data_IF_474459373935
#
_entry.id   IF_474459373935
#
_cell.length_a   1.000
_cell.length_b   1.000
_cell.length_c   1.000
_cell.angle_alpha   90.00
_cell.angle_beta   90.00
_cell.angle_gamma   90.00
#
_symmetry.space_group_name_H-M   'P 1'
#
loop_
_entity.id
_entity.type
_entity.pdbx_description
1 polymer ?
#
# COMPACT_ATOMS: atom_id res chain seq x y z
N UNK A 1 -21.67 0.85 -2.35
CA UNK A 1 -21.38 0.63 -1.19
C UNK A 1 -20.25 1.24 -0.38
N UNK A 2 -19.74 1.69 -0.12
CA UNK A 2 -18.33 1.73 0.72
C UNK A 2 -17.53 0.87 1.11
N UNK A 3 -16.03 0.63 0.40
CA UNK A 3 -15.31 -0.07 1.23
C UNK A 3 -14.14 0.51 1.51
N UNK A 4 -13.21 -0.07 2.83
CA UNK A 4 -12.63 0.48 3.35
C UNK A 4 -10.99 -0.21 2.85
N UNK A 5 -9.77 0.28 2.82
CA UNK A 5 -8.68 -0.12 2.14
C UNK A 5 -8.03 0.31 3.19
N UNK A 6 -6.71 -0.52 4.27
CA UNK A 6 -6.16 -0.09 4.83
C UNK A 6 -4.56 -0.60 4.36
N UNK A 7 -3.73 0.24 4.11
CA UNK A 7 -2.00 -0.34 3.86
C UNK A 7 -1.59 -0.12 5.28
N UNK A 8 -0.30 -1.09 5.63
CA UNK A 8 0.23 -0.70 6.62
C UNK A 8 1.81 -1.35 6.62
N UNK A 9 2.92 -0.75 6.33
CA UNK A 9 3.97 -1.55 6.34
C UNK A 9 3.91 -1.56 8.31
N UNK A 10 4.34 -3.10 8.65
CA UNK A 10 4.04 -3.89 10.02
C UNK A 10 5.02 -3.67 10.38
N UNK A 11 6.77 -3.64 9.56
CA UNK A 11 8.04 -3.85 10.52
C UNK A 11 8.74 -5.10 11.21
N UNK A 12 7.69 -5.77 10.57
CA UNK A 12 8.01 -7.32 10.64
C UNK A 12 6.98 -7.79 12.30
N UNK A 13 7.02 -8.74 12.61
CA UNK A 13 6.12 -9.57 13.88
C UNK A 13 4.76 -9.14 13.65
N UNK A 14 4.14 -9.37 12.20
CA UNK A 14 2.57 -9.11 12.30
C UNK A 14 1.99 -9.74 13.13
N UNK A 15 2.10 -11.10 13.02
CA UNK A 15 1.39 -11.73 14.31
C UNK A 15 1.18 -11.56 15.65
N UNK A 16 1.59 -10.71 16.24
CA UNK A 16 1.69 -10.08 17.35
C UNK A 16 1.07 -8.34 17.40
N UNK A 17 0.31 -7.87 15.75
CA UNK A 17 0.31 -6.51 15.56
C UNK A 17 -1.07 -6.37 15.03
N UNK A 18 -1.49 -7.67 14.54
CA UNK A 18 -2.72 -7.45 13.89
C UNK A 18 -3.94 -7.12 14.70
N UNK A 19 -3.78 -7.51 15.73
CA UNK A 19 -4.83 -6.86 16.65
C UNK A 19 -5.25 -5.23 16.19
N UNK A 20 -4.41 -4.47 16.39
CA UNK A 20 -4.14 -3.17 16.35
C UNK A 20 -5.20 -2.33 15.21
N UNK A 21 -4.60 -3.09 14.14
CA UNK A 21 -5.20 -2.71 12.79
C UNK A 21 -6.19 -3.12 12.29
N UNK A 22 -6.77 -4.09 13.27
CA UNK A 22 -7.86 -5.00 12.86
C UNK A 22 -9.09 -3.95 13.71
N UNK A 23 -8.58 -2.96 14.50
CA UNK A 23 -9.61 -1.70 15.39
C UNK A 23 -10.12 -0.89 14.52
N UNK A 24 -9.07 -0.80 13.12
CA UNK A 24 -9.47 0.55 12.45
C UNK A 24 -10.80 -0.37 11.41
N UNK A 25 -11.10 -1.78 11.45
CA UNK A 25 -12.16 -2.32 11.04
C UNK A 25 -12.29 -2.18 9.50
N UNK A 26 -11.45 -2.68 8.61
CA UNK A 26 -10.75 -2.44 7.58
C UNK A 26 -11.75 -4.22 6.92
N UNK A 27 -11.97 -3.18 5.46
CA UNK A 27 -12.59 -4.30 4.57
C UNK A 27 -11.40 -5.43 3.79
N UNK A 28 -10.03 -4.74 3.74
CA UNK A 28 -9.03 -5.04 2.65
C UNK A 28 -7.98 -4.42 3.80
N UNK A 29 -6.88 -5.06 3.96
CA UNK A 29 -5.63 -4.74 4.62
C UNK A 29 -4.78 -5.25 3.84
N UNK A 30 -3.84 -4.34 3.32
CA UNK A 30 -2.60 -4.44 2.70
C UNK A 30 -1.26 -3.92 3.43
N UNK A 31 -0.75 -5.29 3.87
CA UNK A 31 0.10 -5.19 5.13
C UNK A 31 1.84 -5.75 4.43
N UNK A 32 2.02 -4.79 4.21
CA UNK A 32 4.36 -4.67 4.41
C UNK A 32 5.04 -5.35 5.36
N UNK A 33 6.03 -5.69 4.48
CA UNK A 33 6.69 -6.73 5.84
C UNK A 33 5.96 -7.93 6.72
N UNK A 34 4.67 -8.28 6.66
CA UNK A 34 4.41 -9.32 7.43
C UNK A 34 5.05 -10.43 7.22
N UNK A 35 4.92 -11.28 8.16
CA UNK A 35 5.32 -12.94 8.06
C UNK A 35 4.07 -13.34 7.24
N UNK A 36 4.94 -15.05 6.88
CA UNK A 36 3.84 -15.83 6.21
C UNK A 36 2.88 -16.49 6.99
N UNK A 37 1.15 -16.00 6.68
CA UNK A 37 0.30 -16.51 7.47
C UNK A 37 0.71 -18.20 8.10
N UNK A 38 0.44 -18.59 6.47
CA UNK A 38 0.38 -19.97 6.74
C UNK A 38 1.97 -20.77 7.55
N UNK A 39 2.77 -20.14 7.81
CA UNK A 39 4.30 -20.90 8.49
C UNK A 39 4.10 -20.26 10.01
N UNK A 40 3.07 -19.18 10.61
CA UNK A 40 2.30 -19.02 11.94
C UNK A 40 2.11 -19.75 12.39
N UNK A 41 2.38 -20.05 13.95
CA UNK A 41 2.15 -21.04 14.91
C UNK A 41 0.50 -20.32 15.44
N UNK A 42 0.53 -18.65 15.44
CA UNK A 42 -0.72 -18.04 16.16
C UNK A 42 -1.90 -18.32 15.02
N UNK A 43 -2.35 -19.15 15.95
CA UNK A 43 -3.98 -19.47 15.24
C UNK A 43 -4.96 -18.03 15.04
N UNK A 44 -4.81 -17.18 16.40
CA UNK A 44 -5.50 -16.12 15.71
C UNK A 44 -5.24 -14.56 14.49
N UNK A 45 -3.99 -15.21 14.22
CA UNK A 45 -3.42 -14.45 13.18
C UNK A 45 -3.61 -15.19 11.69
N UNK A 46 -3.65 -16.78 11.34
CA UNK A 46 -3.72 -17.50 10.68
C UNK A 46 -5.62 -17.60 10.47
N UNK A 47 -6.33 -16.92 11.16
CA UNK A 47 -7.99 -17.02 10.99
C UNK A 47 -8.01 -15.46 10.65
N UNK A 48 -7.44 -14.26 10.91
CA UNK A 48 -7.47 -13.23 10.47
C UNK A 48 -6.75 -13.05 8.63
N UNK A 49 -6.15 -14.00 8.59
CA UNK A 49 -5.65 -13.96 7.51
C UNK A 49 -5.92 -14.87 6.08
N UNK A 50 -7.36 -15.67 6.59
CA UNK A 50 -7.69 -16.98 6.11
C UNK A 50 -8.41 -16.49 4.68
N UNK A 51 -8.97 -15.50 4.59
CA UNK A 51 -9.54 -15.16 3.41
C UNK A 51 -8.22 -14.37 2.31
N UNK A 52 -7.17 -14.40 2.84
CA UNK A 52 -6.41 -13.76 2.38
C UNK A 52 -5.44 -13.89 1.20
N UNK A 53 -4.10 -13.54 0.73
CA UNK A 53 -3.09 -13.83 0.21
C UNK A 53 -1.82 -13.12 0.28
N UNK A 54 -0.74 -14.01 0.40
CA UNK A 54 0.32 -13.58 0.78
C UNK A 54 1.80 -13.72 -0.42
N UNK A 55 2.83 -13.11 -1.00
CA UNK A 55 3.35 -13.09 -1.53
C UNK A 55 4.81 -12.94 -0.88
N UNK A 56 5.97 -13.33 -0.91
CA UNK A 56 7.57 -13.19 -0.53
C UNK A 56 8.04 -14.66 -0.95
N UNK A 57 9.63 -14.23 -0.73
CA UNK A 57 10.61 -15.59 -0.63
C UNK A 57 10.93 -15.84 0.97
N UNK A 58 10.66 -14.85 1.59
CA UNK A 58 10.94 -14.83 2.92
C UNK A 58 10.26 -14.98 3.87
N UNK A 59 9.39 -16.35 4.60
CA UNK A 59 8.77 -16.60 5.58
C UNK A 59 7.68 -15.76 6.58
N UNK A 60 9.42 -14.92 6.85
CA UNK A 60 9.18 -13.80 7.91
C UNK A 60 8.43 -12.30 7.53
N UNK A 61 9.02 -12.09 6.57
CA UNK A 61 8.82 -10.85 5.78
C UNK A 61 8.69 -10.68 4.32
N UNK A 62 7.55 -10.18 4.09
CA UNK A 62 6.62 -10.08 2.61
C UNK A 62 5.37 -9.21 2.65
N UNK A 63 4.74 -9.55 1.68
CA UNK A 63 3.50 -8.48 1.30
C UNK A 63 1.98 -9.11 1.49
N UNK A 64 1.62 -9.04 2.33
CA UNK A 64 -0.09 -9.58 2.49
C UNK A 64 -1.71 -8.68 1.93
N UNK A 65 -2.34 -9.42 1.41
CA UNK A 65 -3.84 -8.61 1.34
C UNK A 65 -4.33 -9.64 2.39
N UNK A 66 -4.96 -9.04 3.08
CA UNK A 66 -6.01 -10.02 3.86
C UNK A 66 -7.46 -9.16 4.05
N UNK A 67 -8.30 -9.76 4.04
CA UNK A 67 -9.68 -9.63 3.61
C UNK A 67 -10.87 -9.72 4.67
N UNK A 68 -11.93 -9.15 5.17
CA UNK A 68 -13.30 -9.60 5.56
C UNK A 68 -14.16 -10.79 4.95
N UNK A 69 -14.81 -11.26 5.96
CA UNK A 69 -15.36 -12.40 5.38
C UNK A 69 -16.21 -12.48 3.91
N UNK A 70 -16.80 -11.07 3.78
CA UNK A 70 -17.64 -10.55 3.04
C UNK A 70 -16.83 -10.04 1.59
N UNK A 71 -15.41 -9.88 1.86
CA UNK A 71 -15.05 -9.53 0.19
C UNK A 71 -14.04 -10.74 0.10
N UNK A 72 -14.29 -10.83 -1.35
CA UNK A 72 -12.97 -12.34 -2.11
C UNK A 72 -12.46 -11.54 -2.77
N UNK A 73 -11.27 -12.24 -2.94
CA UNK A 73 -10.04 -11.69 -3.87
C UNK A 73 -9.69 -12.81 -4.86
N UNK A 74 -9.12 -12.66 -5.97
CA UNK A 74 -8.40 -13.60 -7.14
C UNK A 74 -7.00 -12.89 -6.83
N UNK A 75 -5.86 -14.34 -7.21
CA UNK A 75 -4.66 -13.43 -7.70
C UNK A 75 -4.82 -13.15 -9.25
N UNK A 76 -4.66 -11.87 -10.01
CA UNK A 76 -4.68 -11.85 -11.41
C UNK A 76 -3.35 -12.33 -11.81
N UNK A 77 -2.48 -12.62 -10.81
CA UNK A 77 -1.26 -13.50 -11.77
C UNK A 77 -0.30 -12.63 -12.59
N UNK A 78 -0.16 -11.40 -12.30
CA UNK A 78 0.98 -10.32 -13.40
C UNK A 78 2.16 -11.22 -13.10
N UNK A 79 3.12 -10.77 -14.30
CA UNK A 79 3.78 -11.41 -14.28
C UNK A 79 4.98 -10.62 -13.15
N UNK A 80 5.69 -11.52 -12.35
CA UNK A 80 6.50 -10.67 -11.21
C UNK A 80 8.16 -10.55 -11.97
N UNK A 81 8.24 -10.60 -12.61
CA UNK A 81 9.55 -10.60 -13.88
C UNK A 81 10.32 -10.24 -12.68
N UNK A 82 11.04 -11.34 -11.82
CA UNK A 82 11.86 -10.60 -10.80
C UNK A 82 11.38 -9.32 -9.97
N UNK A 83 10.35 -9.02 -9.85
CA UNK A 83 9.73 -7.53 -9.30
C UNK A 83 8.90 -8.37 -8.32
N UNK A 84 9.07 -9.10 -6.99
CA UNK A 84 8.14 -9.68 -5.95
C UNK A 84 7.34 -8.76 -5.22
N UNK A 85 7.67 -7.49 -5.19
CA UNK A 85 7.41 -6.82 -4.46
C UNK A 85 5.70 -5.96 -4.94
N UNK A 86 4.80 -6.82 -5.53
CA UNK A 86 3.63 -5.90 -6.28
C UNK A 86 2.89 -7.44 -6.32
N UNK A 87 1.55 -7.05 -5.41
CA UNK A 87 0.52 -8.12 -5.53
C UNK A 87 -0.84 -7.21 -6.15
N UNK A 88 -1.33 -8.08 -7.45
CA UNK A 88 -2.40 -7.62 -8.27
C UNK A 88 -3.19 -8.86 -8.03
N UNK A 89 -4.77 -8.23 -7.30
CA UNK A 89 -5.94 -9.02 -7.22
C UNK A 89 -6.90 -8.46 -7.82
N UNK A 90 -8.04 -8.91 -8.10
CA UNK A 90 -9.19 -9.03 -8.38
C UNK A 90 -10.09 -9.13 -6.84
N UNK A 91 -10.81 -7.71 -6.65
CA UNK A 91 -12.00 -7.84 -5.49
C UNK A 91 -13.09 -7.75 -6.41
N UNK A 92 -13.77 -9.00 -5.43
CA UNK A 92 -15.32 -8.76 -5.72
C UNK A 92 -15.61 -8.97 -7.02
N UNK A 93 -14.67 -9.65 -8.18
CA UNK A 93 -15.38 -9.28 -9.38
C UNK A 93 -15.44 -7.83 -9.80
N UNK A 94 -15.17 -6.59 -8.98
CA UNK A 94 -15.52 -5.23 -9.47
C UNK A 94 -14.21 -4.52 -9.95
N UNK A 95 -13.03 -4.62 -9.05
CA UNK A 95 -12.04 -3.77 -9.41
C UNK A 95 -10.88 -4.56 -9.24
N UNK A 96 -9.64 -3.91 -9.56
CA UNK A 96 -8.42 -4.28 -9.68
C UNK A 96 -7.20 -3.92 -8.76
N UNK A 97 -7.17 -4.42 -7.56
CA UNK A 97 -6.27 -3.85 -6.45
C UNK A 97 -4.95 -4.23 -6.31
N UNK A 98 -3.66 -3.11 -6.84
CA UNK A 98 -2.32 -3.48 -7.20
C UNK A 98 -1.58 -3.24 -5.47
N UNK A 99 -1.35 -3.91 -4.94
CA UNK A 99 -0.33 -3.96 -3.14
C UNK A 99 0.96 -3.19 -3.87
N UNK A 100 1.35 -2.30 -3.25
CA UNK A 100 2.89 -2.21 -3.84
C UNK A 100 3.68 -2.03 -2.13
N UNK A 101 5.26 -2.36 -2.37
CA UNK A 101 6.20 -2.35 -1.45
C UNK A 101 7.72 -1.82 -1.72
N UNK A 102 7.96 -1.39 -2.20
CA UNK A 102 9.00 -0.70 -2.77
C UNK A 102 10.52 -1.19 -1.67
N UNK A 103 11.41 -1.58 -2.42
CA UNK A 103 12.76 -2.07 -1.70
C UNK A 103 13.79 -1.44 -2.02
N UNK A 104 14.38 -2.19 -2.95
CA UNK A 104 15.50 -2.18 -3.91
C UNK A 104 15.35 -1.33 -5.03
N UNK A 105 16.74 -0.19 -5.05
CA UNK A 105 16.25 0.98 -5.76
C UNK A 105 14.47 1.78 -5.56
N UNK A 106 14.17 1.32 -4.31
CA UNK A 106 12.99 2.21 -4.05
C UNK A 106 12.01 2.24 -5.78
N UNK A 107 11.12 3.75 -5.69
CA UNK A 107 10.59 4.19 -6.68
C UNK A 107 10.87 3.40 -8.15
N UNK A 108 12.31 3.34 -8.76
CA UNK A 108 12.60 2.31 -9.59
C UNK A 108 12.16 1.47 -10.24
N UNK A 109 11.80 0.72 -9.23
CA UNK A 109 11.42 -1.07 -9.11
C UNK A 109 9.80 -0.82 -9.76
N UNK A 110 9.05 0.14 -9.02
CA UNK A 110 7.61 0.70 -9.09
C UNK A 110 7.37 1.35 -10.86
N UNK A 111 8.51 2.11 -11.35
CA UNK A 111 8.55 2.63 -12.52
C UNK A 111 8.92 1.27 -13.60
N UNK A 112 9.63 0.53 -13.34
CA UNK A 112 10.06 -0.04 -14.14
C UNK A 112 8.54 -1.27 -14.38
N UNK A 113 8.17 -1.40 -12.75
CA UNK A 113 7.05 -2.90 -12.89
C UNK A 113 5.68 -2.11 -13.99
N UNK A 114 5.35 -0.69 -13.79
CA UNK A 114 4.58 -0.32 -14.88
C UNK A 114 4.87 0.09 -15.83
N UNK A 115 5.90 0.15 -16.28
CA UNK A 115 6.54 -0.28 -17.72
C UNK A 115 6.13 -1.34 -18.08
N UNK A 116 6.50 -2.40 -17.78
CA UNK A 116 6.43 -3.57 -18.18
C UNK A 116 4.76 -4.38 -18.17
N UNK A 117 4.13 -3.40 -17.47
CA UNK A 117 2.59 -4.06 -17.11
C UNK A 117 1.49 -2.75 -17.69
N UNK A 118 2.04 -2.04 -18.66
CA UNK A 118 1.23 -0.71 -18.95
C UNK A 118 -0.03 -0.77 -19.49
N UNK A 119 -0.50 -1.48 -19.99
CA UNK A 119 -1.31 -2.20 -20.72
C UNK A 119 -2.83 -2.97 -19.50
N UNK A 120 -2.20 -3.30 -18.85
CA UNK A 120 -2.86 -3.32 -17.49
C UNK A 120 -3.68 -2.46 -16.10
N UNK A 121 -2.97 -1.30 -16.71
CA UNK A 121 -3.40 -0.03 -15.97
C UNK A 121 -4.64 0.49 -16.30
N UNK A 122 -5.30 0.82 -15.53
CA UNK A 122 -7.24 1.28 -15.79
C UNK A 122 -7.21 2.13 -14.93
N UNK A 123 -8.56 2.79 -14.83
CA UNK A 123 -8.78 3.78 -14.02
C UNK A 123 -10.06 2.89 -12.92
N UNK A 124 -10.48 1.46 -13.40
CA UNK A 124 -11.18 1.20 -12.52
C UNK A 124 -10.27 -0.17 -11.29
N UNK A 125 -8.70 0.58 -11.21
CA UNK A 125 -7.65 0.00 -10.43
C UNK A 125 -7.50 1.06 -9.14
N UNK A 126 -7.00 0.06 -7.79
CA UNK A 126 -6.52 1.06 -7.08
C UNK A 126 -5.36 0.86 -6.42
N UNK A 127 -4.66 1.48 -6.49
CA UNK A 127 -3.31 1.27 -6.47
C UNK A 127 -2.21 1.73 -4.99
N UNK A 128 -1.78 0.92 -4.04
CA UNK A 128 -1.58 1.41 -3.06
C UNK A 128 -0.68 0.71 -2.06
N UNK A 129 0.28 0.99 -1.27
CA UNK A 129 1.12 0.26 -0.64
C UNK A 129 2.18 1.56 -0.22
N UNK A 130 3.21 0.94 0.36
CA UNK A 130 4.37 1.40 0.53
C UNK A 130 5.45 1.54 -0.74
N UNK A 131 5.58 3.30 -1.48
CA UNK A 131 6.00 3.39 -2.26
C UNK A 131 7.49 3.98 -2.11
N UNK A 132 7.95 4.09 -0.73
CA UNK A 132 9.38 4.54 -0.57
C UNK A 132 10.36 5.56 -1.27
N UNK A 133 9.12 6.70 -1.19
CA UNK A 133 9.31 7.68 -2.20
C UNK A 133 8.69 8.98 -1.51
N UNK A 134 9.20 9.99 -2.22
CA UNK A 134 8.48 10.93 -2.50
C UNK A 134 9.05 12.25 -3.33
N UNK A 135 8.31 13.78 -3.89
CA UNK A 135 8.71 14.30 -4.83
C UNK A 135 9.97 15.05 -4.38
N UNK A 136 10.10 15.35 -3.40
CA UNK A 136 11.29 15.89 -2.84
C UNK A 136 12.76 15.48 -2.70
N UNK A 137 12.65 13.99 -3.00
CA UNK A 137 13.64 13.34 -3.72
C UNK A 137 14.00 13.18 -5.05
N UNK A 138 12.95 13.66 -5.84
CA UNK A 138 13.36 13.97 -7.45
C UNK A 138 14.58 14.22 -7.95
N UNK A 139 14.91 15.55 -7.48
CA UNK A 139 16.13 15.95 -7.78
C UNK A 139 17.57 15.38 -7.23
N UNK A 140 17.37 14.30 -6.11
CA UNK A 140 18.37 13.95 -5.15
C UNK A 140 18.99 12.56 -5.45
N UNK A 141 18.45 11.92 -6.17
CA UNK A 141 18.54 11.05 -6.13
C UNK A 141 19.48 10.36 -7.27
N UNK A 142 19.71 11.46 -8.59
CA UNK A 142 20.83 11.50 -9.78
C UNK A 142 19.90 10.81 -10.83
N UNK A 143 18.54 10.01 -10.49
CA UNK A 143 17.67 8.63 -10.86
C UNK A 143 17.20 9.20 -12.65
N UNK A 144 17.18 10.38 -13.19
CA UNK A 144 16.90 11.04 -13.91
C UNK A 144 15.61 11.16 -14.11
N UNK A 145 14.55 10.52 -14.81
CA UNK A 145 13.04 10.59 -15.36
C UNK A 145 12.17 8.77 -14.75
N UNK A 146 13.55 8.26 -13.93
CA UNK A 146 13.02 7.05 -12.90
C UNK A 146 12.38 7.44 -10.83
N UNK A 147 11.72 8.32 -11.43
CA UNK A 147 11.19 9.59 -9.93
C UNK A 147 9.69 9.07 -9.80
N UNK A 148 9.63 10.31 -8.73
CA UNK A 148 7.96 9.89 -7.52
C UNK A 148 7.27 10.55 -8.75
N UNK A 149 7.68 11.39 -8.88
CA UNK A 149 6.64 12.56 -10.09
C UNK A 149 6.03 11.94 -11.63
N UNK A 150 7.03 11.17 -11.85
CA UNK A 150 6.77 10.41 -13.00
C UNK A 150 5.90 9.30 -13.08
N UNK A 151 6.34 8.18 -11.76
CA UNK A 151 5.35 7.31 -11.30
C UNK A 151 3.38 8.31 -11.13
N UNK A 152 3.72 9.26 -10.75
CA UNK A 152 2.41 9.93 -10.35
C UNK A 152 2.02 10.41 -11.33
N UNK A 153 2.17 10.92 -12.23
CA UNK A 153 2.00 10.66 -13.94
C UNK A 153 1.67 10.10 -14.56
N UNK A 154 2.18 8.76 -14.45
CA UNK A 154 2.11 7.30 -15.43
C UNK A 154 0.20 6.76 -14.61
N UNK A 155 0.16 6.89 -12.99
CA UNK A 155 -0.63 6.67 -12.64
C UNK A 155 -1.64 7.47 -13.11
N UNK A 156 -1.67 8.92 -12.98
CA UNK A 156 -2.88 9.35 -13.62
C UNK A 156 -2.81 9.78 -15.09
N UNK A 157 -1.94 9.16 -16.30
CA UNK A 157 -2.48 8.44 -17.50
C UNK A 157 -3.29 7.70 -17.62
N UNK A 158 -2.91 7.03 -16.37
CA UNK A 158 -4.51 5.71 -16.23
C UNK A 158 -5.34 5.94 -15.97
N UNK A 159 -5.89 7.00 -15.79
CA UNK A 159 -7.39 7.56 -14.91
C UNK A 159 -7.12 7.51 -13.21
N UNK A 160 -5.58 7.45 -12.57
CA UNK A 160 -5.95 7.60 -11.41
C UNK A 160 -4.57 9.12 -10.37
N UNK A 161 -5.76 9.09 -9.26
CA UNK A 161 -4.88 10.16 -8.54
C UNK A 161 -4.78 10.15 -7.58
N UNK A 162 -4.11 10.79 -6.52
CA UNK A 162 -3.28 10.50 -5.54
C UNK A 162 -4.58 10.94 -4.12
N UNK A 163 -4.87 9.82 -3.70
CA UNK A 163 -6.54 10.03 -2.34
C UNK A 163 -6.00 11.15 -1.73
N UNK A 164 -4.75 10.69 -1.14
CA UNK A 164 -4.74 11.79 -0.34
C UNK A 164 -4.34 13.19 -1.12
N UNK A 165 -4.21 13.78 -1.37
CA UNK A 165 -3.53 14.78 -2.39
C UNK A 165 -5.22 15.36 -2.87
N UNK A 166 -5.80 14.30 -3.14
CA UNK A 166 -7.10 14.62 -3.96
C UNK A 166 -8.16 15.52 -2.50
N UNK A 167 -8.20 14.62 -1.12
CA UNK A 167 -8.63 15.00 -0.14
C UNK A 167 -8.07 16.22 0.35
N UNK A 168 -7.16 16.43 0.59
CA UNK A 168 -6.31 17.15 1.92
C UNK A 168 -5.77 18.66 0.90
N UNK A 169 -6.02 18.53 -0.56
CA UNK A 169 -6.02 19.24 -1.67
C UNK A 169 -4.22 20.32 -1.29
N UNK A 170 -3.46 19.31 -0.77
CA UNK A 170 -2.32 19.33 -0.44
C UNK A 170 -1.55 19.75 -2.26
N UNK A 171 -0.26 19.81 -2.32
CA UNK A 171 0.92 19.96 -3.57
C UNK A 171 1.72 18.20 -3.20
N UNK A 172 1.68 17.39 -4.45
CA UNK A 172 3.05 16.35 -4.55
C UNK A 172 3.90 17.25 -3.69
N UNK A 173 4.87 16.44 -2.81
CA UNK A 173 5.60 16.57 -1.91
C UNK A 173 5.29 17.90 -0.69
N UNK A 174 4.40 18.47 -0.55
CA UNK A 174 4.27 19.40 0.23
C UNK A 174 2.97 18.55 1.51
N UNK A 175 3.22 17.11 1.82
CA UNK A 175 2.59 16.35 2.56
C UNK A 175 2.16 16.85 3.92
N UNK A 176 1.14 17.69 4.81
CA UNK A 176 1.56 17.99 5.84
C UNK A 176 1.43 16.63 7.36
N UNK A 177 0.92 15.51 6.27
CA UNK A 177 0.27 14.20 7.47
C UNK A 177 1.61 13.30 6.80
N UNK A 178 2.65 13.09 7.90
CA UNK A 178 3.84 11.81 7.61
C UNK A 178 2.61 10.25 8.01
N UNK A 179 3.42 9.48 6.95
CA UNK A 179 3.20 8.15 7.12
C UNK A 179 4.23 7.53 7.96
N UNK A 180 5.61 8.03 7.27
CA UNK A 180 7.00 6.98 7.87
C UNK A 180 7.30 8.18 8.90
N UNK A 181 8.51 7.47 10.32
CA UNK A 181 9.26 7.75 10.83
C UNK A 181 10.24 7.35 11.19
N UNK A 182 11.63 7.74 10.58
CA UNK A 182 12.48 7.32 10.41
C UNK A 182 13.40 6.40 12.02
N UNK A 183 13.26 5.40 12.15
CA UNK A 183 14.14 4.92 13.50
C UNK A 183 12.61 4.92 14.80
N UNK A 184 11.59 5.33 14.22
CA UNK A 184 10.52 5.70 15.22
C UNK A 184 10.74 7.30 15.60
N UNK A 185 11.72 7.73 15.16
CA UNK A 185 11.95 9.21 15.80
C UNK A 185 11.01 10.08 15.07
N UNK A 186 10.12 10.74 16.05
CA UNK A 186 8.84 11.92 15.33
C UNK A 186 9.50 13.30 15.02
N UNK A 187 10.89 13.24 15.36
CA UNK A 187 11.86 14.38 14.35
C UNK A 187 12.35 14.21 13.29
N UNK A 188 11.76 12.97 12.31
CA UNK A 188 12.25 12.40 10.89
C UNK A 188 11.17 11.97 10.39
N UNK A 189 10.24 12.33 10.44
CA UNK A 189 8.82 12.14 9.20
C UNK A 189 8.97 12.64 7.87
N UNK A 190 8.13 11.69 7.44
CA UNK A 190 7.99 11.58 5.99
C UNK A 190 6.62 10.83 5.19
N UNK A 191 5.98 11.19 4.21
CA UNK A 191 5.47 10.69 3.68
C UNK A 191 5.57 9.61 2.70
N UNK A 192 5.61 8.75 2.91
CA UNK A 192 5.94 7.66 1.81
C UNK A 192 4.92 6.25 1.34
N UNK A 193 4.05 6.63 2.11
CA UNK A 193 2.59 5.47 1.85
C UNK A 193 1.75 5.98 1.08
N UNK A 194 1.17 5.70 -0.11
CA UNK A 194 0.04 6.29 -1.21
C UNK A 194 -0.93 5.40 -1.62
N UNK A 195 -2.22 5.70 -1.59
CA UNK A 195 -2.97 5.29 -2.17
C UNK A 195 -3.29 6.39 -3.42
N UNK A 196 -3.75 5.06 -4.84
CA UNK A 196 -4.03 6.06 -5.82
C UNK A 196 -5.56 5.42 -6.22
N UNK A 197 -6.49 5.91 -6.86
CA UNK A 197 -8.05 5.48 -7.26
C UNK A 197 -8.09 6.95 -8.63
N UNK A 198 -9.52 5.97 -8.67
CA UNK A 198 -10.05 7.03 -9.32
C UNK A 198 -10.49 8.28 -8.91
N UNK A 199 -10.22 9.79 -9.33
CA UNK A 199 -11.38 10.85 -8.45
C UNK A 199 -12.48 10.33 -8.03
N UNK A 200 -13.35 10.17 -8.69
CA UNK A 200 -14.90 10.18 -8.57
C UNK A 200 -14.72 8.59 -7.64
N UNK A 201 -14.20 8.07 -7.87
CA UNK A 201 -14.34 7.14 -6.47
C UNK A 201 -14.10 7.01 -5.05
N UNK A 202 -13.52 8.12 -4.92
CA UNK A 202 -12.31 8.38 -3.66
C UNK A 202 -13.70 8.90 -2.71
N UNK A 203 -13.78 8.59 -1.65
CA UNK A 203 -14.76 8.90 -0.53
C UNK A 203 -14.01 10.17 0.52
N UNK A 204 -12.98 9.01 0.97
CA UNK A 204 -12.08 9.77 2.13
C UNK A 204 -10.49 9.18 1.85
N UNK A 205 -9.66 9.65 2.41
CA UNK A 205 -8.47 8.90 2.31
C UNK A 205 -7.56 9.92 3.96
N UNK A 206 -7.39 9.25 5.02
CA UNK A 206 -6.78 9.87 6.08
C UNK A 206 -5.30 8.94 6.67
N UNK A 207 -4.52 9.65 7.13
CA UNK A 207 -3.64 8.86 7.76
C UNK A 207 -4.00 8.58 9.66
N UNK A 208 -3.93 7.31 10.18
CA UNK A 208 -4.40 7.19 11.18
C UNK A 208 -3.27 7.67 12.48
N UNK A 209 -3.48 8.76 13.28
CA UNK A 209 -2.40 9.71 13.61
C UNK A 209 -2.16 9.70 15.36
N UNK A 210 -3.17 8.67 15.72
CA UNK A 210 -2.96 8.20 17.22
C UNK A 210 -1.34 7.56 17.93
N UNK A 211 -1.26 7.94 18.70
CA UNK A 211 0.21 7.91 18.89
C UNK A 211 0.83 6.21 19.16
N UNK A 212 0.00 5.37 19.41
CA UNK A 212 0.00 3.94 19.47
C UNK A 212 1.07 3.34 18.30
N UNK A 213 0.66 3.71 17.33
CA UNK A 213 1.43 3.08 16.10
C UNK A 213 2.90 3.24 16.00
N UNK A 214 3.53 4.35 16.55
CA UNK A 214 5.00 3.91 16.47
C UNK A 214 5.66 3.70 17.51
N UNK A 215 4.91 2.83 18.33
CA UNK A 215 5.51 2.03 19.54
C UNK A 215 5.54 0.59 18.83
N UNK A 216 4.87 0.28 17.90
CA UNK A 216 4.73 -1.21 17.34
C UNK A 216 4.98 -0.66 15.60
N UNK A 217 5.45 0.20 14.61
CA UNK A 217 5.72 0.24 13.67
C UNK A 217 6.75 1.84 13.38
N UNK A 218 7.48 1.67 13.12
CA UNK A 218 7.94 3.18 12.12
C UNK A 218 7.08 4.38 11.25
N UNK A 219 5.60 3.14 10.63
CA UNK A 219 4.99 3.79 9.48
C UNK A 219 3.64 4.27 10.51
N UNK A 220 2.52 4.97 10.28
CA UNK A 220 1.09 4.85 10.76
C UNK A 220 0.31 3.97 9.17
N UNK A 221 -0.56 3.39 10.01
CA UNK A 221 -1.84 2.92 8.84
C UNK A 221 -2.57 4.02 7.99
N UNK A 222 -2.63 4.06 6.72
CA UNK A 222 -3.27 4.83 5.68
C UNK A 222 -4.66 3.89 5.56
N UNK A 223 -5.63 5.06 5.81
CA UNK A 223 -7.11 4.64 5.48
C UNK A 223 -7.54 5.05 3.93
N UNK A 224 -8.31 4.22 3.15
CA UNK A 224 -8.39 4.80 1.85
C UNK A 224 -9.93 4.06 1.88
N UNK A 225 -11.10 4.83 1.71
CA UNK A 225 -12.50 4.77 1.70
C UNK A 225 -12.88 5.22 0.04
N UNK A 226 -13.79 4.05 -0.88
CA UNK A 226 -13.78 4.20 -2.14
C UNK A 226 -15.33 3.62 -1.96
N UNK A 227 -16.10 4.66 -2.97
CA UNK A 227 -17.30 3.36 -3.73
C UNK A 227 -17.20 2.51 -4.16
N UNK A 228 -17.57 1.40 -4.07
CA UNK A 228 -18.05 0.32 -4.90
C UNK A 228 -19.25 0.37 -5.27
#
# INVERSE_FOLDING_TARGET
MSMRIISWNAQGKFREKFPEIRKLSGDIYIIQECENPLHCRNREYREFAAGGLWWGDNKNKGLGIFVAPHVSITDNAWESLCLRQFACVRVNDSFDLLAVWTKFRYIEEYYIYHHLHASKYHSQMVVMGDFNSNKQWDTKTGRGQRNHSSVVQMLADAGLCSAYHHIQNEAQGEESIPTFFLHRHANRPYHIDYAFAAPERIRDCHIETSTNWLAISDHRPLILEIED
#
